data_IF_548987105876
#
_entry.id   IF_548987105876
#
_cell.length_a   1.000
_cell.length_b   1.000
_cell.length_c   1.000
_cell.angle_alpha   90.00
_cell.angle_beta   90.00
_cell.angle_gamma   90.00
#
_symmetry.space_group_name_H-M   'P 1'
#
loop_
_entity.id
_entity.type
_entity.pdbx_description
1 polymer ?
#
# COMPACT_ATOMS: atom_id res chain seq x y z
N UNK A 1 -17.34 -22.04 -3.26
CA UNK A 1 -17.61 -22.45 -4.81
C UNK A 1 -17.90 -21.13 -5.53
N UNK A 2 -17.98 -21.07 -7.08
CA UNK A 2 -18.26 -19.36 -7.70
C UNK A 2 -17.13 -18.97 -8.41
N UNK A 3 -17.37 -18.11 -9.46
CA UNK A 3 -16.10 -17.98 -10.61
C UNK A 3 -15.90 -16.52 -9.57
N UNK A 4 -14.51 -16.00 -10.28
CA UNK A 4 -13.63 -15.17 -10.50
C UNK A 4 -14.70 -14.00 -10.34
N UNK A 5 -14.31 -12.39 -10.17
CA UNK A 5 -13.02 -12.47 -9.11
C UNK A 5 -13.37 -12.55 -7.23
N UNK A 6 -14.69 -12.74 -7.51
CA UNK A 6 -15.11 -13.09 -5.68
C UNK A 6 -15.53 -14.31 -5.09
N UNK A 7 -15.59 -15.67 -6.22
CA UNK A 7 -15.65 -16.96 -6.36
C UNK A 7 -14.06 -17.48 -6.43
N UNK A 8 -13.74 -18.60 -6.81
CA UNK A 8 -12.83 -19.56 -7.22
C UNK A 8 -12.02 -19.62 -5.70
N UNK A 9 -10.44 -19.89 -5.87
CA UNK A 9 -9.69 -20.19 -5.31
C UNK A 9 -9.53 -18.64 -4.24
N UNK A 10 -9.15 -18.90 -3.05
CA UNK A 10 -8.84 -17.40 -2.28
C UNK A 10 -7.39 -17.31 -2.44
N UNK A 11 -7.23 -16.01 -3.10
CA UNK A 11 -5.88 -15.73 -3.24
C UNK A 11 -5.06 -14.90 -2.05
N UNK A 12 -5.63 -14.53 -1.39
CA UNK A 12 -5.35 -14.51 0.22
C UNK A 12 -5.95 -15.24 1.35
N UNK A 13 -5.34 -16.92 0.93
CA UNK A 13 -5.89 -18.12 1.48
C UNK A 13 -4.85 -18.02 3.30
N UNK A 14 -3.82 -17.20 3.44
CA UNK A 14 -3.02 -17.65 4.39
C UNK A 14 -3.84 -16.76 5.86
N UNK A 15 -4.96 -15.81 5.59
CA UNK A 15 -5.08 -15.35 6.66
C UNK A 15 -6.84 -16.07 6.73
N UNK A 16 -6.82 -16.93 5.79
CA UNK A 16 -8.72 -17.50 5.95
C UNK A 16 -8.18 -18.85 6.45
N UNK A 17 -6.70 -19.11 6.18
CA UNK A 17 -6.42 -20.52 7.37
C UNK A 17 -5.78 -20.55 8.46
N UNK A 18 -5.61 -19.28 8.79
CA UNK A 18 -5.34 -18.87 10.20
C UNK A 18 -6.33 -18.99 11.16
N UNK A 19 -7.67 -18.10 10.29
CA UNK A 19 -8.92 -17.76 11.05
C UNK A 19 -9.66 -19.38 11.44
N UNK A 20 -9.19 -20.65 10.36
CA UNK A 20 -10.40 -21.82 10.37
C UNK A 20 -8.93 -22.54 11.82
N UNK A 21 -8.18 -22.29 11.88
CA UNK A 21 -7.15 -23.01 13.02
C UNK A 21 -7.63 -22.43 14.19
N UNK A 22 -7.50 -20.71 14.38
CA UNK A 22 -8.11 -20.34 15.75
C UNK A 22 -9.66 -21.16 15.88
N UNK A 23 -10.43 -21.56 14.62
CA UNK A 23 -11.66 -21.57 15.13
C UNK A 23 -12.00 -23.04 15.24
N UNK A 24 -10.85 -24.04 15.07
CA UNK A 24 -10.87 -25.39 15.33
C UNK A 24 -9.95 -25.45 16.68
N UNK A 25 -9.70 -24.29 17.38
CA UNK A 25 -9.06 -24.65 18.75
C UNK A 25 -7.76 -24.18 18.58
N UNK A 26 -6.82 -23.91 17.32
CA UNK A 26 -5.39 -23.83 17.55
C UNK A 26 -5.59 -22.48 18.10
N UNK A 27 -3.97 -22.23 18.59
CA UNK A 27 -3.54 -20.93 19.04
C UNK A 27 -2.71 -20.56 17.34
N UNK A 28 -3.00 -19.18 17.45
CA UNK A 28 -1.94 -18.52 15.88
C UNK A 28 -1.37 -17.47 15.75
N UNK A 29 0.28 -17.24 16.01
CA UNK A 29 0.95 -16.58 16.25
C UNK A 29 1.54 -15.98 14.94
N UNK A 30 1.98 -14.97 15.33
CA UNK A 30 2.70 -14.05 14.06
C UNK A 30 4.37 -14.07 14.91
N UNK A 31 5.19 -15.16 14.04
CA UNK A 31 6.66 -14.92 14.37
C UNK A 31 7.39 -13.37 13.68
N UNK A 32 7.74 -12.11 15.11
CA UNK A 32 8.23 -11.57 14.43
C UNK A 32 9.59 -11.77 13.30
N UNK A 33 10.02 -12.91 13.74
CA UNK A 33 11.63 -13.17 13.18
C UNK A 33 11.38 -13.41 11.58
N UNK A 34 11.69 -12.86 10.84
CA UNK A 34 12.24 -13.08 9.36
C UNK A 34 13.32 -14.02 9.35
N UNK A 35 14.52 -14.25 10.18
CA UNK A 35 15.65 -14.80 9.80
C UNK A 35 15.18 -16.42 9.58
N UNK A 36 15.53 -16.67 8.58
CA UNK A 36 15.24 -18.23 7.67
C UNK A 36 14.45 -18.21 6.80
N UNK A 37 13.52 -16.71 6.17
CA UNK A 37 13.02 -16.62 5.31
C UNK A 37 14.04 -16.41 3.84
N UNK A 38 14.01 -17.09 2.99
CA UNK A 38 14.60 -16.95 1.82
C UNK A 38 13.46 -16.04 0.47
N UNK A 39 12.73 -15.35 0.95
CA UNK A 39 11.88 -14.66 0.34
C UNK A 39 12.16 -13.20 -0.31
N UNK A 40 12.60 -13.08 -1.23
CA UNK A 40 12.20 -11.82 -1.64
C UNK A 40 11.62 -11.02 -1.58
N UNK A 41 11.53 -9.79 -1.28
CA UNK A 41 10.47 -8.85 -1.67
C UNK A 41 10.54 -8.14 -3.64
N UNK A 42 9.38 -7.64 -3.86
CA UNK A 42 9.60 -7.26 -4.93
C UNK A 42 10.63 -6.16 -5.05
N UNK A 43 11.81 -6.08 -6.25
CA UNK A 43 12.82 -5.17 -6.47
C UNK A 43 12.16 -4.10 -7.19
N UNK A 44 10.64 -4.08 -7.98
CA UNK A 44 10.54 -2.69 -8.55
C UNK A 44 9.09 -2.38 -8.41
N UNK A 45 8.64 -1.33 -8.40
CA UNK A 45 7.52 -0.87 -7.93
C UNK A 45 6.21 -1.27 -9.01
N UNK A 46 6.77 -1.88 -10.24
CA UNK A 46 5.95 -2.56 -11.06
C UNK A 46 5.60 -3.99 -10.39
N UNK A 47 6.82 -4.73 -9.73
CA UNK A 47 6.88 -5.93 -9.21
C UNK A 47 5.40 -5.90 -8.03
N UNK A 48 5.61 -4.66 -7.35
CA UNK A 48 5.41 -4.64 -6.37
C UNK A 48 3.58 -4.38 -6.58
N UNK A 49 3.10 -3.44 -7.65
CA UNK A 49 1.98 -3.47 -7.94
C UNK A 49 1.37 -4.65 -8.35
N UNK A 50 1.53 -5.24 -8.99
CA UNK A 50 1.32 -7.00 -9.55
C UNK A 50 0.95 -7.65 -8.24
N UNK A 51 1.75 -8.01 -7.95
CA UNK A 51 1.68 -8.44 -6.28
C UNK A 51 0.74 -8.04 -5.13
N UNK A 52 0.44 -6.82 -5.29
CA UNK A 52 -0.78 -5.91 -4.82
C UNK A 52 -1.43 -6.07 -5.25
N UNK A 53 -2.17 -5.94 -6.59
CA UNK A 53 -3.48 -6.21 -7.04
C UNK A 53 -4.23 -7.73 -7.05
N UNK A 54 -3.05 -8.65 -6.26
CA UNK A 54 -3.54 -10.10 -6.29
C UNK A 54 -4.06 -10.40 -4.75
N UNK A 55 -2.97 -9.61 -3.85
CA UNK A 55 -3.69 -8.96 -2.34
C UNK A 55 -4.93 -8.18 -2.22
N UNK A 56 -5.19 -6.90 -3.20
CA UNK A 56 -6.42 -6.45 -3.59
C UNK A 56 -7.59 -7.54 -3.66
N UNK A 57 -7.61 -8.44 -4.36
CA UNK A 57 -8.43 -9.11 -5.14
C UNK A 57 -8.62 -10.09 -3.73
N UNK A 58 -7.53 -10.75 -3.34
CA UNK A 58 -7.66 -11.37 -2.28
C UNK A 58 -8.24 -11.05 -1.00
N UNK A 59 -8.51 -9.86 -0.39
CA UNK A 59 -8.86 -9.13 0.55
C UNK A 59 -10.58 -9.30 0.30
N UNK A 60 -10.77 -8.70 -1.15
CA UNK A 60 -11.90 -8.61 -1.01
C UNK A 60 -12.90 -9.70 -1.44
N UNK A 61 -12.27 -10.85 -1.98
CA UNK A 61 -12.99 -12.36 -1.31
C UNK A 61 -13.37 -12.21 -0.11
N UNK A 62 -12.20 -11.78 0.49
CA UNK A 62 -13.00 -12.26 2.20
C UNK A 62 -14.17 -11.37 2.44
N UNK A 63 -14.99 -10.86 1.83
CA UNK A 63 -16.44 -10.39 2.15
C UNK A 63 -17.19 -11.50 2.02
N UNK A 64 -17.20 -12.71 1.27
CA UNK A 64 -17.89 -13.67 1.55
C UNK A 64 -17.84 -14.70 2.27
N UNK A 65 -16.67 -14.70 3.19
CA UNK A 65 -16.33 -15.36 3.98
C UNK A 65 -16.73 -14.71 5.39
N UNK A 66 -16.51 -13.11 5.76
CA UNK A 66 -17.23 -13.07 6.40
C UNK A 66 -18.51 -13.22 6.61
N UNK A 67 -19.24 -13.00 5.11
CA UNK A 67 -20.42 -12.92 5.25
C UNK A 67 -21.11 -14.35 5.66
N UNK A 68 -20.49 -15.25 5.27
CA UNK A 68 -21.30 -16.63 5.03
C UNK A 68 -20.08 -17.76 6.39
N UNK A 69 -19.31 -17.23 6.52
CA UNK A 69 -18.67 -18.43 7.68
C UNK A 69 -19.04 -18.35 9.30
N UNK A 70 -20.00 -19.21 9.88
CA UNK A 70 -20.17 -18.59 11.06
C UNK A 70 -18.69 -19.60 12.20
N UNK A 71 -19.16 -19.15 12.96
CA UNK A 71 -18.14 -19.72 13.92
C UNK A 71 -16.52 -19.01 14.04
N UNK A 72 -16.17 -18.08 13.50
CA UNK A 72 -15.18 -17.47 13.39
C UNK A 72 -14.76 -16.38 14.65
N UNK A 73 -13.78 -16.64 15.17
CA UNK A 73 -13.19 -15.69 16.12
C UNK A 73 -13.43 -14.40 16.10
N UNK A 74 -13.88 -13.21 16.97
CA UNK A 74 -14.04 -12.43 16.35
C UNK A 74 -12.56 -11.44 16.22
N UNK A 75 -11.70 -11.63 16.49
CA UNK A 75 -10.70 -10.77 16.22
C UNK A 75 -10.20 -11.45 14.83
N UNK A 76 -10.07 -12.91 13.97
CA UNK A 76 -10.41 -13.42 12.86
C UNK A 76 -10.95 -12.64 12.27
N UNK A 77 -12.51 -12.41 12.51
CA UNK A 77 -13.52 -11.21 11.58
C UNK A 77 -12.75 -10.26 11.50
N UNK A 78 -12.33 -9.20 12.47
CA UNK A 78 -11.17 -8.08 12.75
C UNK A 78 -10.64 -7.99 11.37
N UNK A 79 -9.22 -8.94 11.71
CA UNK A 79 -8.64 -8.96 10.99
C UNK A 79 -9.38 -8.91 9.54
N UNK A 80 -9.72 -9.87 8.75
CA UNK A 80 -10.28 -10.01 7.49
C UNK A 80 -10.77 -8.86 7.12
N UNK A 81 -11.96 -7.87 8.05
CA UNK A 81 -12.64 -6.80 7.96
C UNK A 81 -10.86 -5.79 8.06
N UNK A 82 -10.19 -5.54 8.45
CA UNK A 82 -9.67 -4.75 8.11
C UNK A 82 -8.43 -4.90 6.73
N UNK A 83 -8.27 -5.83 6.25
CA UNK A 83 -8.00 -6.78 5.22
C UNK A 83 -8.65 -5.77 4.21
N UNK A 84 -9.78 -6.25 4.20
CA UNK A 84 -10.80 -5.78 2.89
C UNK A 84 -10.85 -4.27 2.70
N UNK A 85 -11.28 -3.44 4.17
CA UNK A 85 -11.02 -1.85 4.27
C UNK A 85 -9.09 -1.30 4.20
N UNK A 86 -8.36 -2.24 3.86
CA UNK A 86 -7.12 -1.70 3.71
C UNK A 86 -6.80 -1.37 2.25
N UNK A 87 -7.80 -2.23 1.38
CA UNK A 87 -8.08 -1.13 0.26
C UNK A 87 -9.07 -0.48 -0.08
N UNK A 88 -10.28 -0.54 0.63
CA UNK A 88 -11.14 -0.08 0.40
C UNK A 88 -11.38 1.72 0.71
N UNK A 89 -10.13 1.79 1.40
CA UNK A 89 -9.75 3.02 2.13
C UNK A 89 -9.11 4.06 0.66
N UNK A 90 -8.65 3.25 -0.10
CA UNK A 90 -8.23 4.10 -1.43
C UNK A 90 -9.30 4.69 -1.75
N UNK A 91 -10.17 4.19 -2.67
CA UNK A 91 -11.14 4.49 -3.51
C UNK A 91 -12.23 5.66 -2.79
N UNK A 92 -11.99 5.37 -1.41
CA UNK A 92 -12.95 6.61 -0.95
C UNK A 92 -12.08 7.47 -0.25
N UNK A 93 -11.19 7.72 0.18
CA UNK A 93 -10.11 8.69 0.22
C UNK A 93 -9.91 9.30 -1.10
N UNK A 94 -9.55 8.70 -1.91
CA UNK A 94 -10.03 9.54 -3.58
C UNK A 94 -11.10 10.21 -4.11
N UNK A 95 -11.85 9.83 -3.86
CA UNK A 95 -13.74 10.18 -3.83
C UNK A 95 -13.61 12.01 -2.59
N UNK A 96 -13.39 11.31 -1.37
CA UNK A 96 -12.85 12.68 -0.43
C UNK A 96 -12.69 14.04 -1.02
N UNK A 97 -10.81 13.49 -1.63
CA UNK A 97 -9.98 14.37 -1.76
C UNK A 97 -10.75 15.15 -3.04
N UNK A 98 -11.43 14.17 -3.47
CA UNK A 98 -12.04 15.33 -5.51
C UNK A 98 -13.08 15.98 -4.48
N UNK A 99 -14.32 15.11 -4.00
CA UNK A 99 -15.37 16.35 -3.79
C UNK A 99 -14.80 17.32 -2.75
N UNK A 100 -14.10 16.91 -2.11
CA UNK A 100 -13.73 18.33 -0.88
C UNK A 100 -12.78 19.54 -2.07
N UNK A 101 -11.73 18.81 -2.94
CA UNK A 101 -11.27 19.65 -4.16
C UNK A 101 -12.11 20.87 -5.00
N UNK A 102 -13.28 20.17 -4.92
CA UNK A 102 -14.41 20.75 -6.33
C UNK A 102 -15.13 21.41 -5.13
N UNK A 103 -15.14 21.35 -4.04
CA UNK A 103 -16.15 21.83 -2.74
C UNK A 103 -16.06 23.22 -2.62
N UNK A 104 -14.41 23.83 -3.13
CA UNK A 104 -13.61 25.02 -2.83
C UNK A 104 -13.83 25.22 -0.88
N UNK A 105 -14.25 24.32 -0.36
CA UNK A 105 -14.48 24.67 1.30
C UNK A 105 -13.06 24.15 2.23
N UNK A 106 -12.33 24.93 2.43
CA UNK A 106 -11.05 24.55 3.43
C UNK A 106 -11.23 23.95 4.25
N UNK A 107 -12.50 24.23 5.12
CA UNK A 107 -12.97 23.46 6.54
C UNK A 107 -12.95 21.81 6.46
N UNK A 108 -13.44 21.20 5.27
CA UNK A 108 -13.80 20.29 4.95
C UNK A 108 -12.67 19.02 4.82
N UNK A 109 -11.65 19.56 4.73
CA UNK A 109 -10.16 18.79 4.26
C UNK A 109 -9.38 18.64 5.73
N UNK A 110 -9.34 20.34 6.29
CA UNK A 110 -8.60 20.22 7.24
C UNK A 110 -8.91 19.14 8.35
N UNK A 111 -9.69 18.54 9.01
CA UNK A 111 -9.90 17.85 9.85
C UNK A 111 -9.80 16.32 9.59
N UNK A 112 -9.72 16.07 8.67
CA UNK A 112 -9.52 14.62 7.99
C UNK A 112 -8.15 13.90 7.35
N UNK A 113 -7.56 15.46 7.23
CA UNK A 113 -6.33 15.25 6.92
C UNK A 113 -5.29 15.14 8.06
N UNK A 114 -5.50 16.05 9.07
CA UNK A 114 -4.80 16.35 10.13
C UNK A 114 -5.00 14.99 11.17
N UNK A 115 -6.27 14.32 11.12
CA UNK A 115 -6.50 12.97 12.00
C UNK A 115 -5.64 12.31 11.09
N UNK A 116 -5.62 11.76 9.67
CA UNK A 116 -4.76 10.94 8.91
C UNK A 116 -3.31 11.39 9.04
N UNK A 117 -2.77 12.36 9.17
CA UNK A 117 -1.20 12.87 9.55
C UNK A 117 -0.92 12.56 10.87
N UNK A 118 -2.11 12.73 12.07
CA UNK A 118 -1.43 12.34 13.32
C UNK A 118 -1.76 10.72 13.20
N UNK A 119 -3.02 9.70 12.88
CA UNK A 119 -2.48 8.37 13.45
C UNK A 119 -1.34 7.99 12.31
N UNK A 120 -0.80 8.38 10.94
CA UNK A 120 0.51 7.79 10.41
C UNK A 120 1.54 8.23 10.74
N UNK A 121 1.79 9.71 11.83
CA UNK A 121 3.16 9.70 12.35
C UNK A 121 2.98 9.31 14.35
N UNK A 122 1.80 8.82 14.26
CA UNK A 122 1.76 8.49 16.13
C UNK A 122 2.76 7.16 15.51
N UNK A 123 2.63 6.08 14.75
CA UNK A 123 3.07 5.18 14.82
C UNK A 123 4.84 4.81 14.61
N UNK A 124 4.92 5.88 13.43
CA UNK A 124 6.60 6.20 13.34
C UNK A 124 6.68 6.86 14.23
N UNK A 125 6.36 7.87 14.72
CA UNK A 125 6.87 7.99 16.59
C UNK A 125 6.92 6.95 17.33
N UNK A 126 6.08 6.41 17.52
CA UNK A 126 6.53 4.82 18.35
C UNK A 126 7.62 4.18 17.84
N UNK A 127 7.84 3.95 16.77
CA UNK A 127 8.69 3.44 16.15
C UNK A 127 10.28 4.19 16.22
N UNK A 128 10.18 5.95 16.00
CA UNK A 128 11.87 6.24 16.38
C UNK A 128 11.96 6.17 17.97
N UNK A 129 10.78 6.43 18.86
CA UNK A 129 10.98 6.16 20.36
C UNK A 129 11.69 4.96 21.00
N UNK A 130 11.22 3.84 20.41
CA UNK A 130 11.45 2.30 20.32
C UNK A 130 12.82 2.21 19.95
N UNK A 131 13.91 3.06 19.02
CA UNK A 131 15.21 2.90 18.88
C UNK A 131 15.72 3.65 19.73
N UNK A 132 15.17 5.13 19.68
CA UNK A 132 16.31 6.19 20.47
C UNK A 132 16.29 5.17 21.65
N UNK A 133 15.46 4.54 22.47
CA UNK A 133 15.54 3.98 23.72
C UNK A 133 16.86 3.19 23.70
N UNK A 134 16.68 2.12 22.49
CA UNK A 134 17.81 1.42 22.85
C UNK A 134 19.21 1.74 21.70
N UNK A 135 19.19 2.96 21.53
CA UNK A 135 20.33 3.12 20.99
C UNK A 135 20.18 4.92 21.05
N UNK A 136 20.39 5.04 22.06
CA UNK A 136 20.13 6.96 22.53
C UNK A 136 21.40 7.90 21.63
N UNK A 137 22.70 7.26 21.66
CA UNK A 137 23.76 7.46 20.76
C UNK A 137 23.32 7.81 19.30
N UNK A 138 22.59 7.29 18.64
CA UNK A 138 22.16 6.76 17.14
C UNK A 138 21.56 7.94 16.99
N UNK A 139 21.00 8.56 17.45
CA UNK A 139 19.64 9.51 17.21
C UNK A 139 19.74 10.55 16.00
N UNK A 140 20.77 10.88 15.83
CA UNK A 140 20.83 11.74 14.28
C UNK A 140 20.64 10.63 13.47
N UNK A 141 21.00 9.45 13.34
CA UNK A 141 21.25 8.39 12.52
C UNK A 141 19.12 7.87 12.42
N UNK A 142 18.94 7.64 13.44
CA UNK A 142 17.47 7.17 13.54
C UNK A 142 16.31 8.51 12.89
N UNK A 143 16.75 9.49 13.05
CA UNK A 143 15.67 10.51 12.92
C UNK A 143 16.08 10.95 11.31
N UNK A 144 17.08 10.75 10.47
CA UNK A 144 17.06 10.82 9.45
C UNK A 144 16.91 9.68 7.94
N UNK A 145 16.79 8.25 8.86
CA UNK A 145 16.37 7.38 8.44
C UNK A 145 14.83 7.78 8.37
N UNK A 146 14.20 8.05 9.86
CA UNK A 146 12.79 8.08 9.43
C UNK A 146 12.53 9.24 9.02
N UNK A 147 12.63 10.07 8.97
CA UNK A 147 12.69 11.31 7.57
C UNK A 147 12.62 10.89 6.33
N UNK A 148 13.26 9.96 5.75
CA UNK A 148 13.72 9.63 4.51
C UNK A 148 12.55 8.83 4.15
N UNK A 149 12.18 7.84 4.98
CA UNK A 149 10.87 6.54 4.33
C UNK A 149 9.65 7.51 4.98
N UNK A 150 9.73 8.74 5.45
CA UNK A 150 8.55 9.18 5.56
C UNK A 150 8.15 10.29 4.29
N UNK A 151 9.26 10.58 4.07
CA UNK A 151 9.14 11.40 2.18
C UNK A 151 8.69 10.47 1.27
N UNK A 152 9.71 9.07 1.14
CA UNK A 152 9.47 8.43 0.47
C UNK A 152 8.25 7.25 0.22
N UNK A 153 7.36 6.96 1.42
CA UNK A 153 6.27 6.70 1.71
C UNK A 153 5.04 7.81 1.61
N UNK A 154 5.52 8.83 1.61
CA UNK A 154 4.49 10.47 1.30
C UNK A 154 4.69 10.28 -0.08
N UNK A 155 5.52 10.29 -0.94
CA UNK A 155 5.84 10.35 -2.17
C UNK A 155 5.42 8.84 -3.20
N UNK A 156 4.87 7.92 -2.57
CA UNK A 156 4.43 6.73 -2.86
C UNK A 156 3.00 6.67 -2.72
N UNK A 157 2.60 7.30 -1.89
CA UNK A 157 1.08 6.87 -1.31
C UNK A 157 0.14 7.03 -2.26
N UNK A 158 0.08 8.57 -2.84
CA UNK A 158 -0.38 8.79 -3.99
C UNK A 158 -0.41 7.53 -5.02
N UNK A 159 0.83 7.28 -5.15
CA UNK A 159 0.95 6.40 -6.56
C UNK A 159 -0.08 4.85 -6.46
N UNK A 160 -0.20 4.63 -5.34
CA UNK A 160 0.35 3.19 -5.16
C UNK A 160 -1.71 3.74 -4.83
N UNK A 161 -2.01 4.96 -4.02
CA UNK A 161 -3.69 5.15 -3.68
C UNK A 161 -4.70 4.93 -5.64
N UNK A 162 -3.63 5.86 -6.45
CA UNK A 162 -4.55 5.74 -7.78
C UNK A 162 -4.53 4.37 -7.99
N UNK A 163 -3.73 3.28 -7.77
CA UNK A 163 -3.49 1.66 -8.30
C UNK A 163 -4.22 0.71 -7.40
N UNK A 164 -4.58 1.07 -6.12
CA UNK A 164 -5.37 0.42 -5.69
C UNK A 164 -6.61 0.81 -5.53
N UNK A 165 -6.74 1.91 -6.06
CA UNK A 165 -8.15 2.50 -6.76
C UNK A 165 -8.69 1.76 -7.87
N UNK A 166 -8.22 1.86 -8.65
CA UNK A 166 -7.81 0.82 -10.16
C UNK A 166 -8.12 -0.61 -10.18
N UNK A 167 -7.21 -0.84 -8.74
CA UNK A 167 -7.43 -2.41 -8.47
C UNK A 167 -8.65 -2.61 -8.19
N UNK A 168 -9.37 -1.87 -6.95
CA UNK A 168 -10.60 -2.27 -6.72
C UNK A 168 -11.73 -2.22 -7.49
N UNK A 169 -11.44 -1.05 -8.52
CA UNK A 169 -12.91 -1.04 -9.63
C UNK A 169 -12.51 -2.33 -10.71
N UNK A 170 -11.39 -2.69 -10.52
CA UNK A 170 -11.50 -3.53 -11.52
C UNK A 170 -11.79 -5.30 -11.05
N UNK A 171 -11.66 -5.42 -9.87
CA UNK A 171 -12.21 -6.49 -8.71
C UNK A 171 -13.44 -6.49 -8.76
N UNK A 172 -14.28 -5.03 -8.24
CA UNK A 172 -15.73 -4.91 -8.74
C UNK A 172 -16.20 -4.79 -9.85
N UNK A 173 -15.95 -4.81 -10.99
CA UNK A 173 -16.32 -4.82 -12.30
C UNK A 173 -16.10 -6.47 -12.95
N UNK A 174 -15.38 -7.33 -11.83
CA UNK A 174 -15.51 -8.63 -12.41
C UNK A 174 -14.15 -9.14 -12.96
N UNK A 175 -13.64 -8.24 -13.18
CA UNK A 175 -12.03 -8.78 -13.75
C UNK A 175 -11.38 -9.21 -12.79
N UNK A 176 -10.69 -10.95 -12.84
CA UNK A 176 -9.79 -11.41 -12.55
C UNK A 176 -7.87 -10.80 -12.46
N UNK A 177 -7.48 -11.02 -11.82
CA UNK A 177 -6.14 -10.87 -11.86
C UNK A 177 -5.37 -11.85 -11.69
N UNK A 178 -5.60 -13.14 -11.77
CA UNK A 178 -5.54 -14.89 -12.19
C UNK A 178 -4.35 -15.07 -10.81
N UNK A 179 -3.97 -16.16 -10.93
CA UNK A 179 -3.12 -16.78 -9.92
C UNK A 179 -1.52 -17.16 -11.17
N UNK A 180 -1.39 -17.20 -12.36
CA UNK A 180 -0.40 -17.95 -12.80
C UNK A 180 0.28 -16.39 -13.91
N UNK A 181 1.58 -16.59 -13.76
CA UNK A 181 2.15 -15.21 -15.35
C UNK A 181 1.49 -15.88 -16.72
N UNK A 182 0.10 -14.62 -17.42
CA UNK A 182 0.12 -14.89 -18.01
C UNK A 182 0.79 -14.67 -19.52
N UNK A 183 1.49 -16.15 -19.88
CA UNK A 183 2.22 -15.65 -20.97
C UNK A 183 1.59 -15.51 -22.29
N UNK A 184 0.40 -15.66 -22.42
CA UNK A 184 -0.36 -15.65 -23.15
C UNK A 184 -1.99 -14.88 -23.50
N UNK A 185 -2.13 -13.77 -22.71
CA UNK A 185 -3.16 -13.13 -22.49
C UNK A 185 -3.26 -11.82 -22.38
N UNK A 186 -3.34 -11.40 -22.95
CA UNK A 186 -3.16 -9.70 -22.80
C UNK A 186 -4.66 -9.04 -22.39
N UNK A 187 -4.57 -9.33 -21.19
CA UNK A 187 -5.26 -8.50 -20.14
C UNK A 187 -5.33 -7.51 -20.62
N UNK A 188 -6.23 -6.38 -21.89
CA UNK A 188 -6.43 -5.40 -22.20
C UNK A 188 -7.57 -4.78 -20.96
N UNK A 189 -6.30 -4.18 -20.16
CA UNK A 189 -7.11 -3.31 -18.95
C UNK A 189 -6.20 -3.69 -17.30
N UNK A 190 -5.15 -4.44 -17.54
CA UNK A 190 -4.62 -4.29 -16.47
C UNK A 190 -3.77 -3.17 -15.72
N UNK A 191 -4.00 -3.12 -14.90
CA UNK A 191 -3.04 -1.21 -14.20
C UNK A 191 -2.02 -1.00 -14.65
N UNK A 192 -0.81 -2.32 -15.06
CA UNK A 192 0.59 -1.81 -15.63
C UNK A 192 0.48 -1.42 -16.89
N UNK A 193 -0.53 -1.04 -17.38
CA UNK A 193 -1.24 -0.59 -19.37
C UNK A 193 -1.43 0.43 -19.05
N UNK A 194 -1.19 1.18 -17.94
CA UNK A 194 -1.72 2.81 -17.57
C UNK A 194 -0.53 3.78 -17.47
N UNK A 195 0.54 3.91 -18.74
CA UNK A 195 1.69 4.60 -18.05
C UNK A 195 1.28 6.04 -17.60
N UNK A 196 -0.12 6.39 -18.23
CA UNK A 196 -0.37 7.96 -18.12
C UNK A 196 -1.53 8.21 -16.76
N UNK A 197 -1.86 7.15 -16.28
CA UNK A 197 -2.52 7.25 -15.04
C UNK A 197 -2.83 8.13 -14.10
N UNK A 198 -1.23 8.06 -13.38
CA UNK A 198 -0.67 8.87 -12.26
C UNK A 198 -0.80 10.34 -12.79
N UNK A 199 -0.03 10.55 -13.89
CA UNK A 199 -0.16 12.29 -14.74
C UNK A 199 -1.27 12.72 -14.77
N UNK A 200 -2.05 11.79 -15.39
CA UNK A 200 -3.54 12.37 -15.37
C UNK A 200 -4.28 12.90 -14.53
N UNK A 201 -4.16 11.98 -13.57
CA UNK A 201 -4.78 12.45 -12.20
C UNK A 201 -4.37 13.51 -11.45
N UNK A 202 -3.23 13.54 -11.27
CA UNK A 202 -2.64 14.93 -10.84
C UNK A 202 -3.05 16.08 -11.94
N UNK A 203 -3.29 16.20 -12.51
CA UNK A 203 -3.48 16.98 -14.06
C UNK A 203 -5.10 17.37 -13.62
N UNK A 204 -5.88 16.25 -13.01
CA UNK A 204 -7.16 16.17 -13.56
C UNK A 204 -7.50 16.86 -11.95
N UNK A 205 -6.53 16.85 -11.17
CA UNK A 205 -7.05 17.08 -9.52
C UNK A 205 -6.62 18.40 -9.28
N UNK A 206 -5.57 19.29 -10.33
CA UNK A 206 -5.15 20.38 -10.40
C UNK A 206 -5.78 21.21 -10.93
N UNK A 207 -6.34 20.78 -11.95
CA UNK A 207 -7.77 21.72 -12.66
C UNK A 207 -8.67 21.48 -11.56
N UNK A 208 -9.25 20.47 -11.16
CA UNK A 208 -10.11 20.46 -10.32
C UNK A 208 -9.90 21.67 -8.99
N UNK A 209 -8.67 21.80 -8.73
CA UNK A 209 -8.47 23.42 -7.36
C UNK A 209 -8.55 24.86 -8.80
N UNK A 210 -8.27 24.59 -9.40
CA UNK A 210 -8.77 26.26 -10.43
C UNK A 210 -10.35 26.92 -10.18
N UNK A 211 -10.95 26.28 -10.13
CA UNK A 211 -12.35 26.34 -10.17
C UNK A 211 -12.87 27.14 -8.75
N UNK A 212 -11.85 26.94 -8.09
CA UNK A 212 -12.15 26.43 -6.49
C UNK A 212 -10.70 27.87 -6.41
N UNK A 213 -11.50 29.17 -6.47
CA UNK A 213 -10.37 30.23 -6.00
C UNK A 213 -9.91 30.60 -4.34
N UNK A 214 -10.43 29.64 -3.64
CA UNK A 214 -10.62 29.85 -2.11
C UNK A 214 -9.02 28.86 -1.43
N UNK A 215 -8.36 30.11 -1.49
CA UNK A 215 -7.21 29.76 -0.39
C UNK A 215 -5.48 29.03 -1.01
N UNK A 216 -4.87 29.94 -0.72
CA UNK A 216 -3.65 29.24 -0.91
C UNK A 216 -3.24 28.17 0.02
N UNK A 217 -3.93 27.81 0.99
CA UNK A 217 -4.17 26.93 2.34
C UNK A 217 -4.97 25.59 1.33
N UNK A 218 -6.12 25.62 0.64
CA UNK A 218 -6.35 24.32 -0.12
C UNK A 218 -5.35 23.89 -1.09
N UNK A 219 -4.44 24.56 -2.07
CA UNK A 219 -3.82 24.24 -2.85
C UNK A 219 -2.23 23.99 -2.19
N UNK A 220 -2.24 24.10 -0.81
CA UNK A 220 -0.81 23.46 -0.04
C UNK A 220 -1.20 21.96 0.61
N UNK A 221 -2.54 22.17 1.31
CA UNK A 221 -3.43 20.87 1.62
C UNK A 221 -3.32 19.65 0.40
N UNK A 222 -3.69 20.33 -0.91
CA UNK A 222 -3.57 18.76 -1.98
C UNK A 222 -2.34 18.78 -2.78
N UNK A 223 -1.46 19.60 -3.07
CA UNK A 223 -0.35 19.48 -3.27
C UNK A 223 0.67 18.25 -2.93
N UNK A 224 0.77 17.89 -1.86
CA UNK A 224 1.35 16.10 -1.44
C UNK A 224 0.58 15.18 -2.02
N UNK A 225 -0.63 15.22 -2.63
CA UNK A 225 -1.22 14.00 -3.76
C UNK A 225 -0.78 14.51 -5.23
N UNK A 226 -1.09 15.71 -5.63
CA UNK A 226 -1.05 15.91 -6.78
C UNK A 226 0.79 16.08 -7.17
N UNK A 227 1.58 16.63 -6.69
CA UNK A 227 2.83 16.49 -6.74
C UNK A 227 3.42 15.52 -7.63
N UNK A 228 3.39 14.40 -6.22
CA UNK A 228 3.85 12.89 -6.47
C UNK A 228 3.39 12.27 -7.90
N UNK A 229 2.30 12.52 -8.05
CA UNK A 229 1.08 11.59 -9.34
C UNK A 229 1.82 12.92 -10.35
N UNK A 230 1.95 13.74 -10.47
CA UNK A 230 2.92 14.52 -11.52
C UNK A 230 3.68 13.85 -12.03
N UNK A 231 4.96 14.13 -11.09
CA UNK A 231 6.40 13.41 -10.92
C UNK A 231 6.31 11.75 -11.50
N UNK A 232 5.21 10.71 -11.35
CA UNK A 232 5.64 9.69 -10.98
C UNK A 232 6.32 9.14 -11.81
N UNK A 233 6.01 9.76 -13.46
CA UNK A 233 6.91 8.85 -14.70
C UNK A 233 8.37 8.94 -14.44
N UNK A 234 8.95 10.21 -13.60
CA UNK A 234 10.38 10.41 -13.45
C UNK A 234 10.81 9.59 -12.03
N UNK A 235 9.65 9.56 -11.20
CA UNK A 235 9.75 8.86 -9.65
C UNK A 235 10.00 7.42 -9.81
N UNK A 236 9.07 6.56 -10.56
CA UNK A 236 8.89 5.32 -10.56
C UNK A 236 10.00 5.17 -11.91
N UNK A 237 10.78 5.60 -12.68
CA UNK A 237 11.93 5.17 -13.57
C UNK A 237 12.85 5.57 -12.14
N UNK A 238 13.37 6.48 -11.57
CA UNK A 238 14.17 6.65 -10.40
C UNK A 238 14.59 5.29 -9.50
N UNK A 239 12.99 5.01 -9.00
CA UNK A 239 13.20 4.04 -7.81
C UNK A 239 13.31 2.45 -8.47
N UNK A 240 12.94 2.28 -10.20
CA UNK A 240 13.25 1.19 -10.56
C UNK A 240 14.64 0.93 -11.08
N UNK A 241 15.05 1.60 -11.20
CA UNK A 241 16.97 2.10 -11.98
C UNK A 241 17.57 1.15 -10.90
N UNK A 242 17.72 0.14 -11.45
CA UNK A 242 18.86 -1.23 -11.27
C UNK A 242 20.22 -0.45 -10.89
N UNK A 243 21.35 -0.64 -10.13
CA UNK A 243 22.48 -0.05 -9.91
C UNK A 243 23.14 -0.74 -10.91
N UNK A 244 23.99 -0.25 -11.36
CA UNK A 244 25.11 -0.78 -12.57
C UNK A 244 25.71 -2.22 -12.17
N UNK A 245 25.66 -3.61 -12.97
CA UNK A 245 26.15 -5.06 -12.66
C UNK A 245 27.31 -4.95 -11.59
N UNK A 246 28.18 -4.48 -11.71
CA UNK A 246 29.48 -4.59 -10.80
C UNK A 246 28.94 -4.13 -9.10
N UNK A 247 27.83 -3.34 -8.83
CA UNK A 247 27.90 -2.70 -7.90
C UNK A 247 27.44 -3.96 -6.51
N UNK A 248 27.26 -5.06 -7.21
CA UNK A 248 26.09 -6.15 -6.27
C UNK A 248 27.49 -7.05 -5.87
N UNK A 249 28.70 -7.51 -6.63
CA UNK A 249 29.78 -7.85 -5.55
C UNK A 249 30.14 -7.40 -4.43
N UNK A 250 30.06 -5.81 -4.45
CA UNK A 250 31.01 -4.98 -3.50
C UNK A 250 29.90 -5.26 -2.18
N UNK A 251 28.76 -4.74 -2.01
CA UNK A 251 27.43 -5.29 -1.17
C UNK A 251 27.52 -6.38 -0.47
N UNK A 252 27.41 -7.63 -1.54
CA UNK A 252 27.28 -9.05 -0.99
C UNK A 252 28.89 -9.54 -0.24
N UNK A 253 30.09 -9.33 -0.75
CA UNK A 253 31.29 -9.13 -0.05
C UNK A 253 31.78 -8.74 1.40
N UNK A 254 31.13 -7.15 1.67
CA UNK A 254 31.03 -6.44 2.61
C UNK A 254 30.37 -6.61 3.40
N UNK A 255 28.89 -7.22 3.57
CA UNK A 255 28.28 -7.99 4.83
C UNK A 255 28.57 -8.98 4.87
N UNK A 256 29.39 -9.74 5.11
CA UNK A 256 29.49 -10.83 6.08
C UNK A 256 29.08 -10.17 7.27
N UNK A 257 28.09 -10.66 8.33
CA UNK A 257 27.59 -10.28 9.78
C UNK A 257 28.38 -11.85 9.83
N UNK A 258 29.56 -11.16 10.85
CA UNK A 258 30.17 -12.45 11.45
C UNK A 258 29.24 -12.92 12.36
N UNK A 259 28.59 -13.94 11.84
CA UNK A 259 28.06 -14.87 13.17
C UNK A 259 28.93 -15.31 13.73
N UNK A 260 29.31 -14.09 15.09
CA UNK A 260 29.80 -14.24 16.08
C UNK A 260 28.90 -15.36 16.96
N UNK A 261 29.57 -16.64 17.16
CA UNK A 261 28.82 -17.96 17.72
C UNK A 261 29.77 -17.31 19.34
N UNK A 262 29.24 -17.09 20.25
CA UNK A 262 29.83 -17.29 21.31
C UNK A 262 28.21 -17.12 21.92
#
# INVERSE_FOLDING_TARGET
EGSAPFGGDVLSHDFVEAAWLRRAGWSVEIDPDAAGSSEEGPQTLAEFHKRDRRWCQGNLQHIRILARARGLDPISRLHLACGIFGYLASPLWLALVVAATMSGSTGTMTVPVLGAIALLLAQKLAGVAYWLRRDPAGWRRTCRVAAGETLISGLLAPIVMMRQTVSVISVLSGNDCGWKPAARSGLRGGNDDMPWLEPAAGVALLLAVLPGVGSLWQVAVVMPIVLPLLIAPWLVAWLDARPPAGARHAAAVGGAVQVLQR
#
